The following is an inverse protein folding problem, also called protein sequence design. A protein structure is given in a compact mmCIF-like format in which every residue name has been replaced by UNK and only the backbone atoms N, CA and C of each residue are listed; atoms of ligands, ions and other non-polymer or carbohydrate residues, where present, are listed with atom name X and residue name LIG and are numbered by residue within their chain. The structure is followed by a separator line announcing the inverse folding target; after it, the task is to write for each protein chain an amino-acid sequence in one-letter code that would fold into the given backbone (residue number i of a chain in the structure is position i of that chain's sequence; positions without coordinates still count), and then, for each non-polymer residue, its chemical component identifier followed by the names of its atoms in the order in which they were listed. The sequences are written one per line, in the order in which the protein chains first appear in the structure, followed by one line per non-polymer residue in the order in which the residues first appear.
data_IF_821069998969
#
_entry.id   IF_821069998969
#
_cell.length_a   1.000
_cell.length_b   1.000
_cell.length_c   1.000
_cell.angle_alpha   90.00
_cell.angle_beta   90.00
_cell.angle_gamma   90.00
#
_symmetry.space_group_name_H-M   'P 1'
#
loop_
_entity.id
_entity.type
_entity.pdbx_description
1 polymer ?
#
# COMPACT_ATOMS: atom_id res chain seq x y z
N UNK A 1 7.85 21.46 19.18
CA UNK A 1 7.40 20.57 17.70
C UNK A 1 7.64 18.86 17.64
N UNK A 2 6.46 18.47 18.03
CA UNK A 2 6.72 16.96 17.73
C UNK A 2 7.03 16.51 16.06
N UNK A 3 8.06 14.96 16.50
CA UNK A 3 7.94 15.33 15.12
C UNK A 3 7.46 14.46 14.57
N UNK A 4 5.87 14.69 14.55
CA UNK A 4 5.29 13.25 14.30
C UNK A 4 4.28 13.42 12.97
N UNK A 5 5.19 14.47 12.02
CA UNK A 5 4.56 14.14 10.60
C UNK A 5 6.11 14.31 9.49
N UNK A 6 6.14 13.56 8.31
CA UNK A 6 6.57 13.65 7.54
C UNK A 6 6.85 14.54 6.97
N UNK A 7 7.49 15.51 6.35
CA UNK A 7 7.94 16.48 5.68
C UNK A 7 8.78 16.37 4.66
N UNK A 8 8.16 16.31 3.26
CA UNK A 8 8.92 16.61 1.80
C UNK A 8 9.00 18.39 1.62
N UNK A 9 9.77 18.40 0.35
CA UNK A 9 9.88 19.66 -0.39
C UNK A 9 8.69 20.39 -0.38
N UNK A 10 7.74 19.53 -1.53
CA UNK A 10 6.27 20.44 -1.78
C UNK A 10 5.71 20.64 -0.55
N UNK A 11 5.30 19.62 0.79
CA UNK A 11 4.82 19.74 1.65
C UNK A 11 5.28 21.45 2.59
N UNK A 12 6.61 21.21 2.66
CA UNK A 12 6.99 22.45 3.26
C UNK A 12 6.93 23.99 2.59
N UNK A 13 6.82 23.99 1.27
CA UNK A 13 6.07 25.10 0.62
C UNK A 13 4.51 24.94 0.85
N UNK A 14 3.77 23.67 1.15
CA UNK A 14 2.21 24.26 1.35
C UNK A 14 2.23 24.83 2.82
N UNK A 15 2.61 23.79 3.83
CA UNK A 15 2.23 24.21 5.30
C UNK A 15 2.91 25.12 6.10
N UNK A 16 4.27 25.04 5.83
CA UNK A 16 4.78 25.99 6.67
C UNK A 16 5.66 27.55 5.56
N UNK A 17 5.10 27.34 4.82
CA UNK A 17 4.81 29.02 4.28
C UNK A 17 3.53 29.77 4.74
N UNK A 18 3.27 29.18 5.79
CA UNK A 18 2.23 30.09 6.22
C UNK A 18 2.84 30.75 7.44
N UNK A 19 4.17 30.18 8.31
CA UNK A 19 4.77 30.78 9.48
C UNK A 19 6.04 29.83 9.31
N UNK A 20 7.58 30.89 8.53
CA UNK A 20 8.49 30.18 7.98
C UNK A 20 9.31 29.16 9.49
N UNK A 21 9.62 28.26 9.51
CA UNK A 21 10.39 28.21 10.80
C UNK A 21 11.48 28.04 10.72
N UNK A 22 11.98 27.99 12.06
CA UNK A 22 13.86 28.97 12.27
C UNK A 22 14.68 27.62 11.96
N UNK A 23 13.93 26.28 11.45
CA UNK A 23 14.78 25.47 10.74
C UNK A 23 13.99 24.42 9.71
N UNK A 24 14.49 24.23 9.08
CA UNK A 24 13.81 23.12 7.82
C UNK A 24 13.27 21.88 8.64
N UNK A 25 12.30 21.80 8.72
CA UNK A 25 11.77 20.08 9.51
C UNK A 25 12.40 18.93 8.39
N UNK A 26 12.74 19.20 7.12
CA UNK A 26 13.53 18.33 6.01
C UNK A 26 14.50 17.71 6.75
N UNK A 27 15.43 18.99 7.28
CA UNK A 27 16.41 19.08 7.42
C UNK A 27 16.97 18.28 8.79
N UNK A 28 16.08 18.17 9.62
CA UNK A 28 16.19 18.00 11.19
C UNK A 28 15.91 16.03 10.52
N UNK A 29 14.73 15.59 9.74
CA UNK A 29 14.86 14.53 9.61
C UNK A 29 16.14 13.94 8.06
N UNK A 30 16.50 14.62 7.71
CA UNK A 30 18.03 14.00 6.93
C UNK A 30 18.84 14.04 8.17
N UNK A 31 19.09 14.93 8.99
CA UNK A 31 19.98 14.69 10.33
C UNK A 31 19.88 13.16 11.10
N UNK A 32 18.39 12.73 11.44
CA UNK A 32 18.20 11.48 11.73
C UNK A 32 18.56 10.41 11.15
N UNK A 33 18.60 10.60 9.48
CA UNK A 33 18.96 9.23 8.47
C UNK A 33 20.81 9.57 8.66
N UNK A 34 21.27 10.35 8.41
CA UNK A 34 22.87 10.72 8.78
C UNK A 34 23.08 10.09 9.91
N UNK A 35 22.71 10.65 11.29
CA UNK A 35 23.12 10.00 12.43
C UNK A 35 23.08 8.08 12.28
N UNK A 36 21.86 8.16 11.97
CA UNK A 36 21.55 6.41 11.98
C UNK A 36 22.76 5.52 10.96
N UNK A 37 22.96 6.51 9.72
CA UNK A 37 24.23 5.51 8.63
C UNK A 37 24.86 5.79 9.54
N UNK A 38 25.79 6.74 10.35
CA UNK A 38 26.74 7.27 10.86
C UNK A 38 27.23 5.63 11.94
N UNK A 39 26.37 5.32 12.44
CA UNK A 39 26.02 3.90 13.47
C UNK A 39 25.98 2.79 13.23
N UNK A 40 25.62 2.94 11.48
CA UNK A 40 24.84 1.05 10.64
C UNK A 40 24.21 0.68 11.30
N UNK A 41 22.66 1.61 11.67
CA UNK A 41 21.37 1.16 12.05
C UNK A 41 20.61 1.65 10.77
N UNK A 42 19.54 0.52 11.17
CA UNK A 42 18.02 0.57 10.44
C UNK A 42 17.37 1.81 10.98
N UNK A 43 16.54 2.67 9.93
CA UNK A 43 15.71 3.47 10.65
C UNK A 43 14.26 2.99 10.56
N UNK A 44 13.58 3.00 11.27
CA UNK A 44 11.93 3.43 11.29
C UNK A 44 11.38 4.46 10.91
N UNK A 45 10.62 4.83 10.42
CA UNK A 45 9.69 6.07 10.38
C UNK A 45 9.02 5.67 11.19
N UNK A 46 8.44 6.14 12.57
CA UNK A 46 7.45 6.05 13.25
C UNK A 46 6.33 6.45 13.20
N UNK A 47 6.18 7.87 13.17
CA UNK A 47 4.88 8.86 13.05
C UNK A 47 5.03 9.19 11.25
N UNK A 48 4.08 8.87 10.57
CA UNK A 48 3.65 9.76 9.20
C UNK A 48 2.27 9.62 9.17
N UNK A 49 1.42 11.44 9.04
CA UNK A 49 0.42 11.54 8.44
C UNK A 49 0.49 12.96 7.48
N UNK A 50 -0.49 13.04 6.62
CA UNK A 50 -0.45 14.29 5.97
C UNK A 50 -1.16 15.37 7.04
N UNK A 51 -0.65 16.31 7.97
CA UNK A 51 -0.98 16.81 8.67
C UNK A 51 -1.49 18.09 8.02
N UNK A 52 -2.49 18.69 7.93
CA UNK A 52 -2.92 20.08 8.13
C UNK A 52 -3.79 19.43 6.53
N UNK A 53 -4.20 18.13 6.29
CA UNK A 53 -4.66 17.55 5.07
C UNK A 53 -5.84 16.83 5.59
N UNK A 54 -7.39 17.59 4.81
CA UNK A 54 -8.27 16.34 5.17
C UNK A 54 -8.98 15.78 3.81
N UNK A 55 -8.30 14.38 3.68
CA UNK A 55 -8.26 13.38 2.59
C UNK A 55 -10.08 13.22 2.52
N UNK A 56 -11.04 12.93 3.29
CA UNK A 56 -12.24 12.99 3.13
C UNK A 56 -13.21 13.98 2.59
N UNK A 57 -12.80 15.46 3.13
CA UNK A 57 -13.38 16.75 2.76
C UNK A 57 -12.22 17.56 1.42
N UNK A 58 -11.52 16.44 1.34
CA UNK A 58 -10.51 17.04 0.21
C UNK A 58 -10.48 18.92 0.23
N UNK A 59 -9.87 18.70 2.19
CA UNK A 59 -9.40 20.42 2.36
C UNK A 59 -7.86 20.39 2.97
N UNK A 60 -7.31 21.57 2.41
CA UNK A 60 -5.79 21.94 3.52
C UNK A 60 -5.56 23.48 3.80
N UNK A 61 -5.32 22.90 5.13
CA UNK A 61 -5.22 23.97 6.16
C UNK A 61 -3.09 24.08 6.24
N UNK A 62 -2.90 25.40 7.07
CA UNK A 62 -1.87 25.41 7.54
C UNK A 62 -1.66 24.49 8.91
N UNK A 63 -0.90 24.11 8.96
CA UNK A 63 -0.53 23.58 10.46
C UNK A 63 -0.90 23.54 11.84
N UNK A 64 -0.57 25.45 11.59
CA UNK A 64 -0.37 26.74 12.48
C UNK A 64 -2.03 27.64 12.89
N UNK A 65 -2.75 27.17 11.42
CA UNK A 65 -4.14 28.39 11.70
C UNK A 65 -5.31 27.32 10.58
N UNK A 66 -5.89 27.08 10.92
CA UNK A 66 -6.75 26.37 10.40
C UNK A 66 -7.72 27.48 9.42
N UNK A 67 -7.56 27.59 8.58
CA UNK A 67 -8.22 28.37 7.18
C UNK A 67 -8.49 26.87 6.12
N UNK A 68 -9.53 26.10 6.26
CA UNK A 68 -9.46 24.97 5.54
C UNK A 68 -9.51 25.60 3.58
N UNK A 69 -8.40 25.56 2.68
CA UNK A 69 -8.77 25.78 1.57
C UNK A 69 -8.96 24.41 0.77
N UNK A 70 -10.19 24.35 -0.29
CA UNK A 70 -10.26 23.40 -1.13
C UNK A 70 -9.14 22.95 -2.00
N UNK A 71 -9.06 21.21 -2.14
CA UNK A 71 -8.25 20.96 -2.55
C UNK A 71 -8.70 19.64 -3.73
N UNK A 72 -7.85 18.82 -4.06
CA UNK A 72 -8.14 17.27 -5.06
C UNK A 72 -7.53 16.28 -4.49
N UNK A 73 -8.19 15.09 -4.05
CA UNK A 73 -7.25 13.76 -3.86
C UNK A 73 -5.71 14.03 -4.61
N UNK A 74 -5.89 14.08 -6.13
CA UNK A 74 -4.61 14.27 -6.49
C UNK A 74 -3.61 15.64 -6.36
N UNK A 75 -3.91 16.51 -5.55
CA UNK A 75 -3.07 17.70 -5.18
C UNK A 75 -2.65 17.13 -3.86
N UNK A 76 -3.43 16.77 -3.23
CA UNK A 76 -3.11 15.96 -1.74
C UNK A 76 -2.02 14.81 -2.26
N UNK A 77 -1.94 14.10 -2.73
CA UNK A 77 -1.29 12.48 -3.27
C UNK A 77 0.03 13.11 -3.84
N UNK A 78 0.17 14.64 -4.65
CA UNK A 78 1.09 14.76 -4.87
C UNK A 78 2.30 15.80 -4.36
N UNK A 79 1.26 16.04 -3.42
CA UNK A 79 1.93 17.69 -1.98
C UNK A 79 2.52 16.71 -1.16
N UNK A 80 1.97 15.09 -0.83
CA UNK A 80 2.39 14.87 0.35
C UNK A 80 2.67 13.26 0.27
N UNK A 81 1.62 12.72 -0.11
CA UNK A 81 1.88 11.31 -0.38
C UNK A 81 3.34 10.84 -1.10
N UNK A 82 3.23 10.84 -2.60
CA UNK A 82 4.29 10.92 -3.51
C UNK A 82 5.96 11.50 -2.82
N UNK A 83 5.82 12.72 -2.28
CA UNK A 83 6.92 13.31 -1.61
C UNK A 83 7.75 12.01 -0.60
N UNK A 84 6.49 11.55 0.45
CA UNK A 84 7.02 10.73 1.19
C UNK A 84 7.22 9.58 0.69
N UNK A 85 6.49 8.71 0.13
CA UNK A 85 7.06 8.00 -0.82
C UNK A 85 8.49 8.02 -1.41
N UNK A 86 8.84 8.66 -2.53
CA UNK A 86 9.92 9.55 -3.10
C UNK A 86 11.07 9.74 -2.23
N UNK A 87 10.85 9.92 -0.51
CA UNK A 87 11.69 10.42 0.03
C UNK A 87 12.31 8.80 0.51
N UNK A 88 11.26 7.95 0.92
CA UNK A 88 11.80 6.61 1.02
C UNK A 88 12.16 5.58 0.13
N UNK A 89 11.93 5.76 -1.26
CA UNK A 89 12.23 5.22 -2.07
C UNK A 89 13.97 5.96 -1.96
N UNK A 90 14.45 7.02 -2.30
CA UNK A 90 15.49 7.69 -2.00
C UNK A 90 16.45 7.62 -0.77
N UNK A 91 15.62 6.86 -0.02
CA UNK A 91 16.70 6.55 1.42
C UNK A 91 16.51 4.76 1.87
N UNK A 92 16.13 3.91 1.06
CA UNK A 92 16.55 2.57 1.04
C UNK A 92 17.73 2.31 1.85
N UNK A 93 18.92 2.59 1.71
CA UNK A 93 19.79 2.29 2.50
C UNK A 93 19.66 2.33 3.63
N UNK A 94 18.98 3.07 4.86
CA UNK A 94 18.88 3.57 5.98
C UNK A 94 17.67 2.70 6.73
N UNK A 95 16.42 3.52 5.95
CA UNK A 95 14.80 3.10 6.13
C UNK A 95 14.57 1.68 6.03
N UNK A 96 14.28 1.42 6.68
CA UNK A 96 13.95 -0.17 6.69
C UNK A 96 12.43 -0.58 7.29
N UNK A 97 11.72 0.21 7.58
CA UNK A 97 10.37 0.75 8.43
C UNK A 97 9.56 1.68 8.75
N UNK A 98 8.17 1.32 8.65
CA UNK A 98 7.11 2.95 8.31
C UNK A 98 5.95 2.52 8.81
N UNK A 99 5.49 3.59 9.88
CA UNK A 99 4.24 3.09 10.10
C UNK A 99 3.71 4.50 10.12
N UNK A 100 2.43 4.23 9.18
CA UNK A 100 1.02 5.47 8.45
C UNK A 100 0.19 5.51 9.46
N UNK A 101 -0.21 6.88 10.01
CA UNK A 101 -1.42 7.01 11.13
C UNK A 101 -2.59 6.90 9.99
N UNK A 102 -3.28 5.78 10.12
CA UNK A 102 -4.57 5.90 9.16
C UNK A 102 -5.41 6.62 10.64
N UNK A 103 -5.94 7.95 10.64
CA UNK A 103 -6.64 7.92 11.43
C UNK A 103 -7.82 9.18 10.73
N UNK A 104 -8.97 9.37 11.75
CA UNK A 104 -9.72 10.44 11.56
C UNK A 104 -9.21 11.32 12.54
N UNK A 105 -8.67 12.29 12.71
CA UNK A 105 -7.97 13.00 13.91
C UNK A 105 -9.12 14.04 13.94
N UNK A 106 -9.84 14.89 13.36
CA UNK A 106 -10.79 15.62 13.31
C UNK A 106 -12.10 15.04 13.95
N UNK A 107 -11.97 14.06 14.06
CA UNK A 107 -13.29 12.98 14.53
C UNK A 107 -12.90 12.53 16.38
N UNK A 108 -11.26 12.95 17.03
CA UNK A 108 -10.90 12.75 18.25
C UNK A 108 -11.09 13.80 18.80
N UNK A 109 -11.57 13.97 20.38
CA UNK A 109 -11.48 15.11 21.72
C UNK A 109 -9.90 15.98 21.60
N UNK A 110 -8.87 15.14 21.47
CA UNK A 110 -7.61 15.60 21.63
C UNK A 110 -6.76 15.99 20.45
N UNK A 111 -7.32 15.59 19.30
CA UNK A 111 -6.38 16.23 18.00
C UNK A 111 -7.86 17.52 17.32
N UNK A 112 -8.29 17.66 18.11
CA UNK A 112 -9.52 18.70 17.41
C UNK A 112 -9.21 20.18 18.13
N UNK A 113 -9.08 20.56 17.29
CA UNK A 113 -8.75 22.69 17.52
C UNK A 113 -10.14 23.44 18.19
N UNK A 114 -11.38 23.21 17.97
CA UNK A 114 -11.87 23.71 18.05
C UNK A 114 -12.47 25.23 18.25
N UNK A 115 -11.77 25.67 17.51
CA UNK A 115 -11.33 26.98 16.95
C UNK A 115 -10.16 27.75 17.55
N UNK A 116 -9.61 26.83 18.57
CA UNK A 116 -8.44 27.64 19.55
C UNK A 116 -7.22 27.89 18.07
N UNK A 117 -6.43 28.42 18.89
CA UNK A 117 -4.92 28.42 17.83
C UNK A 117 -4.21 27.82 18.24
N UNK A 118 -3.36 27.13 16.86
CA UNK A 118 -2.41 25.98 17.02
C UNK A 118 -1.33 26.19 17.91
N UNK A 119 -1.25 25.61 19.02
CA UNK A 119 -0.22 25.95 20.70
C UNK A 119 -0.53 25.92 21.45
N UNK A 120 -2.04 26.87 21.67
CA UNK A 120 -2.98 27.13 22.60
C UNK A 120 -3.35 26.20 23.65
N UNK A 121 -4.29 26.33 24.64
CA UNK A 121 -5.19 25.10 25.00
C UNK A 121 -6.18 24.87 24.76
N UNK A 122 -6.57 23.69 24.41
CA UNK A 122 -7.41 23.09 23.40
C UNK A 122 -7.26 22.94 21.76
N UNK A 123 -5.76 23.23 21.96
CA UNK A 123 -5.19 23.14 20.26
C UNK A 123 -3.39 22.47 20.29
N UNK A 124 -3.05 22.15 21.27
CA UNK A 124 -1.81 22.21 21.77
C UNK A 124 -0.73 21.55 20.57
N UNK A 125 -1.31 20.58 19.78
CA UNK A 125 -0.86 19.81 19.15
C UNK A 125 -1.35 20.33 17.69
N UNK A 126 -1.60 21.62 17.52
CA UNK A 126 -1.79 22.23 16.24
C UNK A 126 -3.40 21.38 15.55
N UNK A 127 -3.60 21.64 14.03
CA UNK A 127 -4.49 21.32 13.40
C UNK A 127 -3.59 19.80 12.55
N UNK A 128 -4.80 18.67 12.22
CA UNK A 128 -4.43 17.26 11.89
C UNK A 128 -5.16 17.25 10.98
N UNK A 129 -6.66 17.12 10.85
CA UNK A 129 -7.18 17.08 9.59
C UNK A 129 -7.98 15.22 9.52
N UNK A 130 -7.67 14.76 8.53
CA UNK A 130 -8.47 13.26 8.02
C UNK A 130 -7.28 12.78 7.08
N UNK A 131 -6.60 11.52 7.85
CA UNK A 131 -5.06 10.93 6.92
C UNK A 131 -6.23 9.71 7.01
N UNK A 132 -7.18 9.39 6.94
CA UNK A 132 -7.61 7.87 6.39
C UNK A 132 -7.26 7.94 4.21
N UNK A 133 -6.18 6.95 4.14
CA UNK A 133 -6.37 6.60 3.07
C UNK A 133 -7.88 6.20 2.32
N UNK A 134 -8.99 5.60 2.76
CA UNK A 134 -9.87 5.12 2.18
C UNK A 134 -11.06 5.83 2.27
N UNK A 135 -11.07 7.49 2.72
CA UNK A 135 -11.82 8.13 2.66
C UNK A 135 -11.68 9.21 1.28
N UNK A 136 -10.51 8.67 0.46
CA UNK A 136 -10.60 9.34 -1.00
C UNK A 136 -10.46 8.48 -1.99
N UNK A 137 -11.11 7.96 -2.81
CA UNK A 137 -10.49 6.98 -3.84
C UNK A 137 -9.20 7.01 -4.85
N UNK A 138 -9.13 8.17 -5.50
CA UNK A 138 -7.65 8.66 -5.85
C UNK A 138 -6.40 8.22 -4.54
N UNK A 139 -6.46 8.76 -3.42
CA UNK A 139 -5.99 8.62 -2.65
C UNK A 139 -5.28 7.36 -1.95
N UNK A 140 -7.05 6.31 -2.10
CA UNK A 140 -6.43 4.91 -1.98
C UNK A 140 -6.07 4.43 -2.71
N UNK A 141 -6.87 4.63 -4.19
CA UNK A 141 -6.17 3.40 -5.25
C UNK A 141 -4.63 3.80 -5.49
N UNK A 142 -4.03 4.78 -5.33
CA UNK A 142 -2.50 5.00 -5.69
C UNK A 142 -1.67 4.27 -4.35
N UNK A 143 -2.29 4.72 -2.89
CA UNK A 143 -1.99 4.22 -1.52
C UNK A 143 -1.58 2.46 -1.97
N UNK A 144 -2.43 2.04 -2.27
CA UNK A 144 -2.50 0.44 -2.92
C UNK A 144 -1.40 0.06 -3.72
N UNK A 145 -1.59 0.95 -4.56
CA UNK A 145 -0.81 0.46 -5.93
C UNK A 145 0.62 0.74 -5.48
N UNK A 146 1.11 2.40 -4.66
CA UNK A 146 2.48 1.64 -3.94
C UNK A 146 2.56 0.76 -3.39
N UNK A 147 2.05 0.76 -1.94
CA UNK A 147 2.38 -0.56 -1.53
C UNK A 147 2.46 -1.78 -2.01
N UNK A 148 2.36 -2.17 -3.19
CA UNK A 148 2.04 -3.21 -4.44
C UNK A 148 3.73 -3.68 -4.70
N UNK A 149 4.37 -2.32 -4.81
CA UNK A 149 5.97 -2.24 -5.48
C UNK A 149 7.03 -3.26 -4.34
N UNK A 150 7.71 -3.75 -5.01
CA UNK A 150 8.42 -5.30 -4.27
C UNK A 150 9.69 -4.87 -3.20
N UNK A 151 9.83 -3.75 -3.13
CA UNK A 151 10.37 -2.89 -1.93
C UNK A 151 9.62 -2.57 -0.42
N UNK A 152 8.55 -2.98 -0.37
CA UNK A 152 7.50 -2.74 0.76
C UNK A 152 7.31 -4.53 0.93
N UNK A 153 7.84 -4.75 2.32
CA UNK A 153 7.18 -6.13 3.01
C UNK A 153 6.05 -5.94 3.74
N UNK A 154 4.82 -6.76 2.50
CA UNK A 154 3.50 -6.23 3.50
C UNK A 154 3.18 -7.70 4.54
N UNK A 155 2.23 -7.71 5.22
CA UNK A 155 2.31 -8.75 5.60
C UNK A 155 1.17 -9.38 5.17
N UNK A 156 0.72 -10.12 4.60
CA UNK A 156 0.31 -11.40 3.61
C UNK A 156 -1.04 -10.82 3.34
N UNK A 157 -0.74 -9.90 1.97
CA UNK A 157 -1.67 -8.67 1.53
C UNK A 157 -1.90 -7.96 0.68
N UNK A 158 -1.81 -7.80 -0.50
CA UNK A 158 -1.50 -7.12 -1.38
C UNK A 158 -0.33 -6.79 -2.38
N UNK A 159 1.13 -7.56 -1.52
CA UNK A 159 2.27 -7.94 -2.90
C UNK A 159 1.41 -8.67 -3.72
N UNK A 160 1.98 -8.70 -5.08
CA UNK A 160 2.32 -9.80 -5.84
C UNK A 160 2.43 -11.02 -5.05
N UNK A 161 1.93 -11.94 -4.77
CA UNK A 161 2.20 -13.27 -4.14
C UNK A 161 3.25 -13.50 -5.14
N UNK A 162 4.41 -14.20 -4.57
CA UNK A 162 5.71 -14.67 -5.51
C UNK A 162 5.10 -15.63 -6.26
N UNK A 163 5.68 -15.30 -7.99
CA UNK A 163 5.22 -16.33 -8.99
C UNK A 163 5.43 -17.64 -8.62
N UNK A 164 5.57 -18.61 -8.55
CA UNK A 164 5.66 -19.79 -8.22
C UNK A 164 5.48 -21.21 -8.86
N UNK A 165 6.41 -22.35 -9.09
CA UNK A 165 5.71 -23.23 -9.75
C UNK A 165 5.16 -24.16 -8.77
N UNK A 166 3.87 -24.89 -9.40
CA UNK A 166 3.25 -25.74 -7.75
C UNK A 166 3.91 -27.24 -8.76
N UNK A 167 4.20 -27.78 -8.06
CA UNK A 167 5.02 -29.19 -8.35
C UNK A 167 4.18 -30.83 -8.09
N UNK A 168 3.76 -31.14 -8.18
CA UNK A 168 3.21 -32.90 -8.06
C UNK A 168 3.97 -33.53 -7.48
N UNK A 169 4.29 -34.45 -6.30
CA UNK A 169 4.82 -34.72 -5.47
C UNK A 169 4.91 -36.13 -5.87
N UNK A 170 4.22 -36.55 -5.97
CA UNK A 170 4.25 -38.23 -6.88
C UNK A 170 4.51 -38.42 -8.25
N UNK A 171 4.59 -36.77 -9.22
CA UNK A 171 5.16 -37.40 -10.36
C UNK A 171 6.35 -36.14 -11.20
N UNK A 172 6.64 -35.70 -10.12
CA UNK A 172 7.52 -34.33 -10.10
C UNK A 172 6.95 -33.14 -11.49
N UNK A 173 6.15 -33.49 -11.58
CA UNK A 173 5.21 -32.55 -13.06
C UNK A 173 4.89 -30.98 -12.50
N UNK A 174 4.91 -30.22 -13.23
CA UNK A 174 4.38 -28.97 -12.81
C UNK A 174 2.59 -28.74 -13.18
N UNK A 175 2.05 -28.41 -12.51
CA UNK A 175 0.66 -27.84 -12.74
C UNK A 175 1.06 -26.42 -14.06
N UNK A 176 0.13 -27.05 -14.90
CA UNK A 176 0.33 -26.30 -16.23
C UNK A 176 -0.83 -25.88 -16.87
N UNK A 177 -1.11 -24.41 -17.67
CA UNK A 177 -2.19 -24.23 -18.54
C UNK A 177 -1.69 -25.00 -20.15
N UNK A 178 -3.06 -25.78 -20.61
CA UNK A 178 -2.58 -26.22 -21.22
C UNK A 178 -2.01 -25.68 -22.50
N UNK A 179 -1.03 -25.78 -23.16
CA UNK A 179 -0.35 -25.14 -24.66
C UNK A 179 -0.55 -23.61 -24.45
N UNK A 180 -0.17 -23.23 -22.89
CA UNK A 180 -0.10 -21.66 -22.45
C UNK A 180 -1.54 -20.60 -22.52
N UNK A 181 -2.63 -21.97 -23.24
CA UNK A 181 -3.62 -20.61 -23.94
C UNK A 181 -4.23 -19.76 -22.24
N UNK A 182 -4.83 -18.80 -22.95
CA UNK A 182 -5.34 -17.79 -22.37
C UNK A 182 -7.55 -18.05 -21.69
N UNK A 183 -7.57 -18.60 -22.83
CA UNK A 183 -9.18 -18.64 -22.90
C UNK A 183 -9.57 -19.09 -21.59
N UNK A 184 -10.77 -18.49 -21.13
CA UNK A 184 -11.59 -19.45 -20.01
C UNK A 184 -11.52 -20.64 -20.39
N UNK A 185 -12.22 -21.91 -19.95
CA UNK A 185 -11.97 -23.13 -20.25
C UNK A 185 -10.52 -23.96 -20.42
N UNK A 186 -9.89 -23.61 -20.23
CA UNK A 186 -8.53 -23.69 -21.10
C UNK A 186 -7.92 -24.93 -19.94
N UNK A 187 -7.72 -25.97 -19.96
CA UNK A 187 -7.61 -27.34 -19.58
C UNK A 187 -6.12 -27.13 -18.11
N UNK A 188 -6.01 -27.86 -16.99
CA UNK A 188 -4.72 -27.80 -16.39
C UNK A 188 -4.49 -28.98 -16.56
N UNK A 189 -3.21 -29.43 -16.84
CA UNK A 189 -2.19 -30.59 -16.91
C UNK A 189 -1.02 -30.50 -16.11
N UNK A 190 -0.85 -31.66 -15.65
CA UNK A 190 0.55 -31.90 -14.90
C UNK A 190 1.37 -32.11 -16.49
N UNK A 191 2.18 -31.51 -16.86
CA UNK A 191 3.22 -31.38 -17.60
C UNK A 191 4.40 -31.38 -17.20
N UNK A 192 5.66 -31.75 -17.63
CA UNK A 192 7.29 -31.39 -17.74
C UNK A 192 7.38 -30.24 -17.29
N UNK A 193 8.44 -29.81 -16.35
CA UNK A 193 8.98 -28.62 -15.72
C UNK A 193 9.51 -27.97 -16.96
N UNK A 194 9.02 -27.11 -17.71
CA UNK A 194 9.47 -26.35 -18.32
C UNK A 194 9.69 -24.84 -17.69
N UNK A 195 9.11 -23.99 -16.78
CA UNK A 195 9.98 -22.81 -16.44
C UNK A 195 9.30 -21.84 -17.19
N UNK A 196 8.23 -21.88 -17.69
CA UNK A 196 7.59 -20.45 -18.27
C UNK A 196 6.72 -20.28 -17.88
N UNK A 197 5.68 -19.13 -18.57
CA UNK A 197 5.16 -18.34 -17.93
C UNK A 197 3.42 -19.48 -17.58
N UNK A 198 3.13 -20.75 -18.81
CA UNK A 198 2.29 -21.40 -18.29
C UNK A 198 2.09 -22.03 -17.07
N UNK A 199 3.04 -22.19 -16.48
CA UNK A 199 3.68 -23.34 -15.34
C UNK A 199 3.99 -21.81 -13.97
N UNK A 200 3.52 -20.94 -14.16
CA UNK A 200 3.70 -19.36 -13.28
C UNK A 200 2.37 -19.65 -12.60
N UNK A 201 2.52 -19.94 -10.96
CA UNK A 201 0.91 -19.40 -10.11
C UNK A 201 0.87 -18.64 -9.25
N UNK A 202 0.33 -17.38 -9.00
CA UNK A 202 0.62 -16.79 -7.68
C UNK A 202 -1.01 -17.14 -6.73
N UNK A 203 -0.36 -17.41 -5.78
CA UNK A 203 -1.51 -17.56 -4.36
C UNK A 203 -1.93 -16.82 -4.01
N UNK A 204 -2.97 -15.96 -3.95
CA UNK A 204 -3.69 -14.96 -3.77
C UNK A 204 -3.88 -14.60 -1.90
N UNK A 205 -3.72 -14.03 -1.20
CA UNK A 205 -4.22 -13.64 -0.14
C UNK A 205 -5.98 -14.01 -0.09
N UNK A 206 -7.04 -13.54 -0.83
CA UNK A 206 -8.02 -14.33 -0.68
C UNK A 206 -8.27 -16.04 -1.53
N UNK A 207 -7.18 -16.69 -1.23
CA UNK A 207 -7.10 -18.05 -1.28
C UNK A 207 -7.32 -18.39 -3.36
N UNK A 208 -7.13 -17.47 -3.85
CA UNK A 208 -7.04 -18.05 -5.61
C UNK A 208 -5.95 -18.08 -5.68
N UNK A 209 -5.94 -19.00 -6.67
CA UNK A 209 -4.50 -19.33 -7.53
C UNK A 209 -4.32 -18.61 -8.37
N UNK A 210 -4.05 -17.67 -9.19
CA UNK A 210 -3.82 -17.10 -10.21
C UNK A 210 -2.51 -17.24 -10.96
N UNK A 211 -3.18 -17.78 -12.45
CA UNK A 211 -1.51 -18.08 -13.46
C UNK A 211 -1.62 -16.13 -14.26
N UNK A 212 -0.30 -15.47 -13.90
CA UNK A 212 -0.02 -14.40 -14.48
C UNK A 212 -0.03 -14.16 -16.25
N UNK A 213 0.17 -14.96 -16.54
CA UNK A 213 0.07 -14.85 -17.77
C UNK A 213 -1.26 -14.58 -18.71
N UNK A 214 -2.57 -15.48 -18.44
CA UNK A 214 -4.01 -15.67 -18.59
C UNK A 214 -4.64 -14.22 -17.73
N UNK A 215 -3.87 -14.05 -16.28
CA UNK A 215 -4.80 -13.17 -15.48
C UNK A 215 -6.25 -14.10 -14.58
N UNK A 216 -5.75 -15.53 -14.83
CA UNK A 216 -7.36 -16.15 -14.51
C UNK A 216 -6.50 -16.90 -13.69
N UNK A 217 -8.24 -17.79 -12.51
CA UNK A 217 -7.61 -18.29 -11.74
C UNK A 217 -7.92 -19.78 -11.66
N UNK A 218 -6.98 -20.80 -11.15
CA UNK A 218 -7.51 -22.25 -10.64
C UNK A 218 -8.56 -22.28 -10.38
N UNK A 219 -9.55 -23.32 -11.64
CA UNK A 219 -11.00 -23.45 -11.26
C UNK A 219 -11.48 -25.12 -11.46
N UNK A 220 -12.10 -25.32 -10.18
CA UNK A 220 -13.08 -26.62 -10.64
C UNK A 220 -14.33 -26.68 -11.76
N UNK A 221 -13.77 -27.72 -12.87
CA UNK A 221 -14.47 -26.89 -13.92
C UNK A 221 -15.92 -27.30 -13.24
N UNK A 222 -16.89 -26.24 -13.69
CA UNK A 222 -18.71 -26.27 -13.80
C UNK A 222 -19.25 -26.52 -12.14
N UNK A 223 -17.77 -26.06 -10.94
CA UNK A 223 -18.07 -26.11 -9.78
C UNK A 223 -18.21 -27.62 -9.23
N UNK A 224 -17.66 -28.84 -10.01
CA UNK A 224 -17.82 -30.32 -9.94
C UNK A 224 -17.16 -29.97 -8.28
N UNK A 225 -17.59 -31.35 -7.65
CA UNK A 225 -17.72 -31.76 -6.40
C UNK A 225 -17.00 -33.24 -6.34
N UNK A 226 -17.01 -34.44 -7.74
CA UNK A 226 -16.84 -35.39 -7.95
C UNK A 226 -15.58 -35.72 -8.04
N UNK A 227 -15.29 -36.77 -7.95
CA UNK A 227 -13.20 -37.55 -8.26
C UNK A 227 -13.21 -37.27 -9.56
N UNK A 228 -12.43 -36.47 -10.05
CA UNK A 228 -11.80 -36.60 -11.41
C UNK A 228 -12.41 -35.58 -12.17
N UNK A 229 -12.88 -34.81 -11.63
CA UNK A 229 -13.42 -33.37 -12.08
C UNK A 229 -12.49 -32.38 -12.31
N UNK A 230 -12.34 -32.14 -13.81
CA UNK A 230 -11.28 -31.30 -14.45
C UNK A 230 -10.99 -29.96 -14.26
N UNK A 231 -9.69 -29.59 -13.63
CA UNK A 231 -9.09 -28.66 -13.57
C UNK A 231 -8.97 -27.65 -14.76
N UNK A 232 -9.43 -26.14 -14.69
CA UNK A 232 -9.14 -25.30 -16.05
C UNK A 232 -8.92 -24.02 -15.55
N UNK A 233 -8.28 -23.25 -16.39
CA UNK A 233 -8.13 -22.16 -16.05
C UNK A 233 -9.94 -20.79 -16.26
N UNK A 234 -10.15 -20.48 -15.26
CA UNK A 234 -11.39 -19.50 -15.70
C UNK A 234 -11.56 -18.02 -15.27
N UNK A 235 -11.87 -17.21 -15.53
CA UNK A 235 -12.17 -15.77 -15.05
C UNK A 235 -12.06 -15.49 -13.68
N UNK A 236 -11.42 -14.88 -12.90
CA UNK A 236 -11.15 -14.80 -11.14
C UNK A 236 -12.94 -14.49 -10.65
N UNK A 237 -13.17 -14.82 -9.59
CA UNK A 237 -14.58 -14.27 -9.17
C UNK A 237 -14.10 -13.63 -8.34
N UNK A 238 -15.43 -12.04 -7.94
CA UNK A 238 -15.07 -10.89 -7.04
C UNK A 238 -16.73 -11.10 -6.80
N UNK A 239 -16.93 -11.10 -5.51
CA UNK A 239 -16.12 -12.09 -4.40
C UNK A 239 -15.52 -13.60 -5.13
N UNK A 240 -14.33 -13.70 -4.53
CA UNK A 240 -13.75 -15.65 -4.83
C UNK A 240 -14.93 -16.58 -4.56
N UNK A 241 -14.68 -17.33 -5.78
CA UNK A 241 -15.80 -18.49 -5.95
C UNK A 241 -15.49 -19.93 -5.02
N UNK A 242 -16.41 -20.55 -4.36
CA UNK A 242 -15.79 -21.78 -3.79
C UNK A 242 -15.10 -22.45 -4.77
N UNK A 243 -15.26 -23.05 -5.82
CA UNK A 243 -15.01 -23.86 -7.00
C UNK A 243 -13.03 -23.02 -7.50
N UNK A 244 -12.83 -21.89 -6.79
CA UNK A 244 -11.22 -20.76 -7.06
C UNK A 244 -10.89 -20.46 -5.65
N UNK A 245 -11.15 -21.45 -4.85
CA UNK A 245 -10.78 -21.22 -3.42
C UNK A 245 -9.54 -22.62 -2.69
N UNK A 246 -8.32 -22.33 -2.76
CA UNK A 246 -7.29 -23.35 -2.58
C UNK A 246 -6.57 -23.00 -1.37
N UNK A 247 -5.93 -24.24 -0.68
CA UNK A 247 -4.96 -24.14 0.34
C UNK A 247 -3.58 -25.16 -0.46
N UNK A 248 -2.84 -24.19 -0.38
CA UNK A 248 -1.22 -24.72 -0.38
C UNK A 248 -0.33 -24.99 0.46
N UNK A 249 -0.32 -26.09 1.04
CA UNK A 249 1.17 -26.64 2.02
C UNK A 249 1.86 -26.65 1.93
#
# INVERSE_FOLDING_TARGET
MSLSAFYGATYNQVQWACKAPSTSPRALQDRVLNFARAHNKPVMIAEAAPQGFTNGSKTRSCIFNKSPQATTGDAIWNTWYADFFGYIAANTDVIRAVAYINTNWDAQPDWQCNGAPAGQPGCANGYWGDSRVQADATVKSRFLNELRNARWVNGSGGGTSPERTIRGVGSNRCLDVSGGRTADGTKIQLWDCLNNAAQKWRVEANGSLVNPQSGKCLDADGWGTANGTQMIIWTCGNPVQSNQNWVVS
#
